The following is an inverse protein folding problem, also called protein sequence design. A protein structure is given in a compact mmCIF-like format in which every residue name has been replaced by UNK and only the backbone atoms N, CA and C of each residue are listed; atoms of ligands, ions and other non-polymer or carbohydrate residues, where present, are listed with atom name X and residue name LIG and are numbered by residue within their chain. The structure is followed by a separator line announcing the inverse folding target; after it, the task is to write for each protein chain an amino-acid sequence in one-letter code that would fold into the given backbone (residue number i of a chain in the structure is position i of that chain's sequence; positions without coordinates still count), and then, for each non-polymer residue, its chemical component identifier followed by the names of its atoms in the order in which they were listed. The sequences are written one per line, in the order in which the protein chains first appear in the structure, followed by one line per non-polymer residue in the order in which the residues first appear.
data_IF_440356788288
#
_entry.id   IF_440356788288
#
_cell.length_a   1.000
_cell.length_b   1.000
_cell.length_c   1.000
_cell.angle_alpha   90.00
_cell.angle_beta   90.00
_cell.angle_gamma   90.00
#
_symmetry.space_group_name_H-M   'P 1'
#
loop_
_entity.id
_entity.type
_entity.pdbx_description
1 polymer ?
#
# COMPACT_ATOMS: atom_id res chain seq x y z
N UNK A 1 20.72 -7.75 19.03
CA UNK A 1 19.97 -6.00 19.80
C UNK A 1 21.29 -5.24 18.63
N UNK A 2 19.93 -4.91 17.77
CA UNK A 2 20.81 -4.20 16.60
C UNK A 2 20.65 -2.74 17.26
N UNK A 3 21.55 -1.58 17.79
CA UNK A 3 21.32 -0.29 17.42
C UNK A 3 20.79 0.54 16.05
N UNK A 4 19.32 0.66 16.47
CA UNK A 4 18.73 1.66 15.28
C UNK A 4 18.83 3.17 15.66
N UNK A 5 19.98 3.99 15.47
CA UNK A 5 19.45 5.64 15.37
C UNK A 5 18.49 5.71 14.07
N UNK A 6 17.67 4.61 13.37
CA UNK A 6 17.31 4.87 12.67
C UNK A 6 16.43 6.42 12.16
N UNK A 7 15.81 7.37 13.35
CA UNK A 7 15.13 8.41 13.09
C UNK A 7 16.41 9.00 11.99
N UNK A 8 17.53 9.24 12.10
CA UNK A 8 17.80 9.63 10.85
C UNK A 8 18.25 9.81 10.17
N UNK A 9 17.83 7.92 9.52
CA UNK A 9 18.33 7.34 8.44
C UNK A 9 16.56 7.38 7.57
N UNK A 10 15.76 7.54 8.21
CA UNK A 10 14.47 7.85 7.54
C UNK A 10 14.12 9.11 7.44
N UNK A 11 14.36 10.12 8.40
CA UNK A 11 14.66 11.43 7.75
C UNK A 11 15.33 11.80 6.81
N UNK A 12 16.96 11.25 6.48
CA UNK A 12 17.61 11.54 5.57
C UNK A 12 17.24 10.91 4.22
N UNK A 13 16.46 9.42 4.31
CA UNK A 13 15.70 9.29 3.34
C UNK A 13 14.46 10.38 2.59
N UNK A 14 13.48 10.67 3.58
CA UNK A 14 12.57 11.54 3.24
C UNK A 14 13.19 13.11 2.73
N UNK A 15 13.77 13.62 3.87
CA UNK A 15 15.08 14.55 3.25
C UNK A 15 15.62 14.47 1.84
N UNK A 16 16.53 13.77 1.47
CA UNK A 16 16.81 13.42 0.15
C UNK A 16 15.69 13.13 -1.00
N UNK A 17 14.82 12.36 -0.65
CA UNK A 17 13.64 12.43 -1.74
C UNK A 17 12.75 14.18 -1.96
N UNK A 18 13.41 14.98 -0.91
CA UNK A 18 12.31 16.22 -1.77
C UNK A 18 12.53 16.71 -3.02
N UNK A 19 13.56 16.50 -3.34
CA UNK A 19 13.16 16.75 -4.91
C UNK A 19 13.04 15.95 -5.50
N UNK A 20 12.44 14.62 -5.14
CA UNK A 20 11.03 13.65 -5.81
C UNK A 20 9.78 14.63 -5.67
N UNK A 21 9.43 15.50 -5.18
CA UNK A 21 8.35 16.40 -5.08
C UNK A 21 8.35 17.54 -6.54
N UNK A 22 9.81 17.43 -7.30
CA UNK A 22 9.58 18.55 -8.28
C UNK A 22 8.38 18.55 -9.18
N UNK A 23 7.67 19.55 -9.80
CA UNK A 23 6.52 18.79 -10.55
C UNK A 23 7.11 18.85 -12.23
N UNK A 24 6.51 17.14 -12.53
CA UNK A 24 6.76 16.80 -14.01
C UNK A 24 6.67 17.90 -15.27
N UNK A 25 7.43 19.00 -14.69
CA UNK A 25 6.91 19.91 -16.51
C UNK A 25 7.89 20.27 -17.56
N UNK A 26 8.77 19.31 -17.58
CA UNK A 26 10.19 19.27 -18.40
C UNK A 26 10.07 18.23 -19.00
N UNK A 27 8.79 17.77 -20.08
CA UNK A 27 9.20 16.65 -21.23
C UNK A 27 8.60 17.02 -22.22
N UNK A 28 8.97 17.17 -23.29
CA UNK A 28 8.51 17.55 -24.71
C UNK A 28 7.72 16.88 -25.28
N UNK A 29 6.32 17.28 -25.47
CA UNK A 29 5.12 16.94 -26.46
C UNK A 29 5.35 15.91 -27.68
N UNK A 30 6.43 14.93 -27.67
CA UNK A 30 6.67 14.47 -28.74
C UNK A 30 6.53 13.00 -29.53
N UNK A 31 5.96 12.02 -28.27
CA UNK A 31 5.86 10.74 -28.32
C UNK A 31 4.84 9.75 -28.12
N UNK A 32 3.69 10.92 -28.46
CA UNK A 32 2.43 10.45 -28.22
C UNK A 32 1.68 10.08 -29.53
N UNK A 33 2.00 9.25 -30.82
CA UNK A 33 1.26 8.93 -32.17
C UNK A 33 1.69 7.61 -32.51
N UNK A 34 0.59 6.98 -31.90
CA UNK A 34 0.28 5.85 -32.93
C UNK A 34 -0.21 4.70 -32.04
N UNK A 35 -1.59 4.00 -31.80
CA UNK A 35 -1.94 3.32 -31.59
C UNK A 35 -3.28 3.68 -31.95
N UNK A 36 -3.64 2.67 -33.19
CA UNK A 36 -4.83 2.79 -34.06
C UNK A 36 -6.14 2.08 -33.37
N UNK A 37 -7.16 3.04 -32.71
CA UNK A 37 -8.42 2.53 -32.24
C UNK A 37 -9.65 2.08 -33.50
N UNK A 38 -9.48 0.85 -33.99
CA UNK A 38 -10.92 0.02 -34.28
C UNK A 38 -11.23 -1.05 -33.47
N UNK A 39 -12.24 -0.64 -33.17
CA UNK A 39 -13.39 -1.47 -32.75
C UNK A 39 -14.93 -0.49 -32.99
N UNK A 40 -15.10 -0.27 -33.81
CA UNK A 40 -16.54 -0.36 -33.67
C UNK A 40 -17.40 -0.99 -34.10
N UNK A 41 -18.30 -1.57 -33.17
CA UNK A 41 -19.04 -3.05 -32.18
C UNK A 41 -20.82 -2.10 -33.05
N UNK A 42 -21.49 -1.79 -34.03
CA UNK A 42 -23.12 -1.65 -33.56
C UNK A 42 -23.63 -2.86 -33.61
N UNK A 43 -24.48 -2.38 -32.09
CA UNK A 43 -25.70 -3.34 -31.58
C UNK A 43 -27.05 -2.92 -31.67
N UNK A 44 -27.71 -2.95 -32.62
CA UNK A 44 -29.05 -1.94 -32.39
C UNK A 44 -29.85 -3.35 -31.40
N UNK A 45 -30.52 -2.69 -30.31
CA UNK A 45 -31.64 -3.29 -29.90
C UNK A 45 -32.81 -2.22 -29.42
N UNK A 46 -33.81 -3.23 -30.23
CA UNK A 46 -35.09 -2.14 -30.51
C UNK A 46 -35.74 -3.10 -28.80
N UNK A 47 -36.16 -2.43 -28.07
CA UNK A 47 -37.06 -2.56 -26.76
C UNK A 47 -38.37 -1.75 -26.51
N UNK A 48 -38.91 -1.68 -26.94
CA UNK A 48 -40.46 -1.04 -27.14
C UNK A 48 -41.18 -1.62 -25.02
N UNK A 49 -41.29 0.11 -24.44
CA UNK A 49 -41.77 0.00 -23.41
C UNK A 49 -42.58 1.20 -22.77
N UNK A 50 -43.97 1.00 -22.92
CA UNK A 50 -45.27 1.94 -23.01
C UNK A 50 -45.47 1.80 -21.09
N UNK A 51 -45.05 3.13 -21.05
CA UNK A 51 -45.25 3.75 -19.55
C UNK A 51 -45.51 5.54 -19.34
N UNK A 52 -46.85 5.93 -19.07
CA UNK A 52 -47.85 6.68 -18.98
C UNK A 52 -47.41 7.35 -17.13
N UNK A 53 -46.84 8.37 -17.54
CA UNK A 53 -46.73 9.16 -15.81
C UNK A 53 -46.30 10.56 -16.55
N UNK A 54 -47.29 11.87 -16.26
CA UNK A 54 -47.43 12.96 -16.15
C UNK A 54 -47.37 13.57 -15.04
N UNK A 55 -46.24 14.08 -15.03
CA UNK A 55 -45.44 15.06 -14.06
C UNK A 55 -44.19 16.40 -14.69
N UNK A 56 -45.58 17.05 -14.57
CA UNK A 56 -44.82 18.69 -15.02
C UNK A 56 -43.85 19.53 -13.40
N UNK A 57 -42.74 19.72 -13.70
CA UNK A 57 -41.98 20.67 -12.56
C UNK A 57 -41.17 20.80 -13.42
N UNK A 58 -41.23 22.25 -13.94
CA UNK A 58 -40.07 22.87 -14.30
C UNK A 58 -39.53 23.23 -13.18
N UNK A 59 -37.84 22.84 -12.54
CA UNK A 59 -36.98 23.22 -12.12
C UNK A 59 -35.65 23.64 -13.24
N UNK A 60 -35.48 24.36 -13.68
CA UNK A 60 -34.29 25.27 -13.95
C UNK A 60 -33.02 25.69 -13.11
N UNK A 61 -32.56 24.03 -12.67
CA UNK A 61 -31.45 24.21 -11.85
C UNK A 61 -30.11 24.41 -12.77
N UNK A 62 -29.32 25.55 -13.21
CA UNK A 62 -27.93 25.28 -13.44
C UNK A 62 -26.82 24.91 -12.42
N UNK A 63 -26.52 23.47 -12.81
CA UNK A 63 -25.91 23.85 -11.26
C UNK A 63 -24.29 23.77 -12.32
N UNK A 64 -23.89 24.53 -12.03
CA UNK A 64 -22.65 25.12 -13.18
C UNK A 64 -21.69 24.29 -11.93
N UNK A 65 -21.37 22.54 -12.37
CA UNK A 65 -20.34 21.79 -11.29
C UNK A 65 -18.97 22.53 -11.99
N UNK A 66 -18.56 23.27 -11.15
CA UNK A 66 -17.26 24.14 -11.10
C UNK A 66 -16.22 23.25 -11.05
N UNK A 67 -15.88 22.22 -12.59
CA UNK A 67 -14.85 21.62 -12.19
C UNK A 67 -12.89 22.31 -11.74
N UNK A 68 -13.10 22.32 -10.44
CA UNK A 68 -11.55 23.26 -10.46
C UNK A 68 -10.69 22.79 -11.66
N UNK A 69 -10.31 23.09 -12.64
CA UNK A 69 -9.28 23.39 -13.16
C UNK A 69 -8.12 23.37 -12.64
N UNK A 70 -7.23 22.86 -12.46
CA UNK A 70 -6.02 22.81 -11.22
C UNK A 70 -5.16 23.32 -12.43
N UNK A 71 -4.73 24.78 -12.83
CA UNK A 71 -4.09 25.48 -13.57
C UNK A 71 -2.73 25.61 -12.78
N UNK A 72 -1.78 24.82 -13.95
CA UNK A 72 -0.46 25.17 -13.78
C UNK A 72 0.12 26.34 -13.87
N UNK A 73 -0.38 27.12 -13.19
CA UNK A 73 -0.21 29.12 -13.87
C UNK A 73 0.46 29.31 -12.53
N UNK A 74 2.06 28.79 -12.27
CA UNK A 74 2.22 29.67 -11.33
C UNK A 74 3.73 29.77 -10.95
N UNK A 75 4.58 30.49 -11.55
CA UNK A 75 5.96 30.59 -12.73
C UNK A 75 6.90 30.80 -11.57
N UNK A 76 6.69 30.19 -10.46
CA UNK A 76 7.63 30.00 -9.54
C UNK A 76 8.17 28.54 -9.03
N UNK A 77 9.10 28.24 -9.09
CA UNK A 77 9.63 26.80 -9.11
C UNK A 77 9.27 26.26 -7.22
N UNK A 78 8.11 27.03 -6.40
CA UNK A 78 8.31 26.47 -5.43
C UNK A 78 7.59 25.08 -4.92
N UNK A 79 7.96 24.45 -4.33
CA UNK A 79 7.40 22.51 -4.05
C UNK A 79 6.56 22.93 -3.01
N UNK A 80 5.62 22.75 -3.48
CA UNK A 80 4.28 22.53 -2.73
C UNK A 80 4.15 20.90 -2.06
N UNK A 81 4.72 21.11 -1.02
CA UNK A 81 4.33 19.51 -0.47
C UNK A 81 3.18 18.95 0.10
N UNK A 82 1.86 20.22 0.40
CA UNK A 82 0.85 19.46 0.82
C UNK A 82 0.04 19.93 -0.13
N UNK A 83 0.11 19.41 -1.16
CA UNK A 83 -0.32 19.64 -2.84
C UNK A 83 -1.77 19.13 -2.34
N UNK A 84 -2.37 18.23 -1.77
CA UNK A 84 -3.48 17.64 -1.81
C UNK A 84 -4.11 18.31 -0.71
N UNK A 85 -3.62 17.35 0.35
CA UNK A 85 -3.90 18.10 2.13
C UNK A 85 -4.55 19.36 2.05
N UNK A 86 -3.96 20.03 1.78
CA UNK A 86 -3.91 21.89 1.58
C UNK A 86 -5.89 21.86 1.21
N UNK A 87 -6.39 20.99 -0.04
CA UNK A 87 -7.44 21.25 -0.13
C UNK A 87 -8.84 21.44 0.83
N UNK A 88 -8.38 20.83 2.19
CA UNK A 88 -9.25 19.94 3.20
C UNK A 88 -8.97 21.55 4.25
N UNK A 89 -7.07 21.99 4.38
CA UNK A 89 -6.48 21.85 5.27
C UNK A 89 -7.20 24.31 5.51
N UNK A 90 -6.69 24.42 3.95
CA UNK A 90 -6.81 25.92 3.61
C UNK A 90 -7.90 26.55 3.52
N UNK A 91 -8.96 26.33 3.00
CA UNK A 91 -10.07 26.96 2.95
C UNK A 91 -11.11 27.17 3.32
N UNK A 92 -11.17 28.62 3.66
CA UNK A 92 -11.93 28.63 4.85
C UNK A 92 -13.55 27.97 4.77
N UNK A 93 -13.85 27.72 3.40
CA UNK A 93 -15.34 26.79 3.18
C UNK A 93 -15.03 25.38 3.71
N UNK A 94 -13.95 24.87 4.31
CA UNK A 94 -13.50 23.48 4.75
C UNK A 94 -13.91 23.60 6.03
N UNK A 95 -14.34 24.15 6.85
CA UNK A 95 -14.12 24.22 8.37
C UNK A 95 -14.76 22.91 9.41
N UNK A 96 -15.89 22.29 8.37
CA UNK A 96 -16.65 21.04 8.53
C UNK A 96 -14.84 19.75 8.80
N UNK A 97 -14.38 19.99 7.73
CA UNK A 97 -13.19 19.26 7.60
C UNK A 97 -12.40 19.51 8.69
N UNK A 98 -11.75 20.90 8.67
CA UNK A 98 -10.51 21.69 9.76
C UNK A 98 -10.64 21.27 11.29
N UNK A 99 -12.49 21.31 11.65
CA UNK A 99 -12.53 20.92 12.52
C UNK A 99 -12.72 19.57 13.10
N UNK A 100 -12.90 18.34 12.22
CA UNK A 100 -12.48 16.77 12.24
C UNK A 100 -11.03 16.73 11.97
N UNK A 101 -10.25 17.48 11.67
CA UNK A 101 -8.67 17.14 11.86
C UNK A 101 -8.38 17.44 13.12
N UNK A 102 -8.66 18.98 13.67
CA UNK A 102 -8.19 18.96 15.24
C UNK A 102 -8.88 18.65 16.29
N UNK A 103 -9.68 17.79 16.19
CA UNK A 103 -10.20 16.22 16.59
C UNK A 103 -9.26 15.06 16.65
N UNK A 104 -9.00 15.35 15.98
CA UNK A 104 -7.24 13.95 15.79
C UNK A 104 -6.16 14.46 16.49
N UNK A 105 -6.21 15.61 16.98
CA UNK A 105 -4.77 16.26 17.66
C UNK A 105 -4.00 17.40 16.70
N UNK A 106 -4.37 17.58 15.69
CA UNK A 106 -3.68 18.34 15.10
C UNK A 106 -3.62 19.97 15.35
N UNK A 107 -2.88 20.89 15.32
CA UNK A 107 -2.19 22.34 15.60
C UNK A 107 -2.73 22.56 14.89
N UNK A 108 -2.61 23.94 14.27
CA UNK A 108 -2.68 25.15 13.86
C UNK A 108 -1.19 24.97 12.32
N UNK A 109 -0.15 24.92 12.99
CA UNK A 109 0.94 24.57 12.28
C UNK A 109 0.74 23.17 11.32
N UNK A 110 0.27 22.29 12.10
CA UNK A 110 0.08 20.85 10.97
C UNK A 110 -0.72 21.33 9.92
N UNK A 111 -1.59 22.08 9.64
CA UNK A 111 -2.63 22.19 8.81
C UNK A 111 -1.95 22.65 7.78
N UNK A 112 -0.47 23.34 7.49
CA UNK A 112 0.55 23.93 6.30
C UNK A 112 0.92 22.76 5.87
N UNK A 113 0.91 21.10 6.53
CA UNK A 113 2.49 20.50 6.73
C UNK A 113 1.63 19.84 5.68
N UNK A 114 2.26 18.60 5.04
CA UNK A 114 1.91 17.59 4.52
C UNK A 114 1.73 16.42 4.70
N UNK A 115 0.39 15.74 4.46
CA UNK A 115 -0.23 14.95 4.76
C UNK A 115 -0.16 13.04 4.48
N UNK A 116 1.05 12.40 5.28
CA UNK A 116 1.23 11.18 4.59
C UNK A 116 0.25 9.97 5.29
N UNK A 117 -0.57 9.41 4.41
CA UNK A 117 -1.11 7.81 5.02
C UNK A 117 0.04 6.70 5.33
N UNK A 118 -0.09 6.86 6.29
CA UNK A 118 0.69 4.89 6.69
C UNK A 118 -0.09 4.09 6.59
N UNK A 119 -0.33 3.52 5.67
CA UNK A 119 -1.30 2.03 5.49
C UNK A 119 -0.06 0.87 6.26
N UNK A 120 -0.42 -0.08 7.15
CA UNK A 120 0.23 -1.27 7.11
C UNK A 120 -1.35 -2.35 7.12
N UNK A 121 -0.64 -4.03 6.73
CA UNK A 121 -1.37 -4.78 6.46
C UNK A 121 -1.45 -6.00 7.60
N UNK A 122 -1.60 -5.19 8.58
CA UNK A 122 -1.24 -5.44 10.08
C UNK A 122 -2.70 -6.08 10.59
N UNK A 123 -2.36 -7.58 11.01
CA UNK A 123 -3.39 -8.51 12.04
C UNK A 123 -2.53 -9.50 12.89
N UNK A 124 -3.16 -9.96 13.51
CA UNK A 124 -2.27 -10.93 14.69
C UNK A 124 -2.38 -12.26 14.15
N UNK A 125 -3.48 -12.82 13.62
CA UNK A 125 -3.21 -13.85 12.61
C UNK A 125 -2.43 -14.78 12.22
N UNK A 126 -1.42 -13.95 11.82
CA UNK A 126 -0.46 -14.46 10.48
C UNK A 126 0.85 -13.65 11.53
N UNK A 127 2.07 -14.26 11.29
CA UNK A 127 3.21 -14.60 11.27
C UNK A 127 3.91 -13.12 10.82
N UNK A 128 3.78 -13.23 9.33
CA UNK A 128 3.99 -11.97 8.01
C UNK A 128 3.38 -10.90 8.46
N UNK A 129 2.33 -10.70 9.83
CA UNK A 129 1.51 -9.10 9.26
C UNK A 129 1.94 -8.81 10.85
N UNK A 130 2.09 -10.04 11.83
CA UNK A 130 1.67 -9.64 13.25
C UNK A 130 2.61 -8.53 14.15
N UNK A 131 3.38 -8.32 13.44
CA UNK A 131 4.76 -6.91 13.60
C UNK A 131 4.89 -5.85 13.49
N UNK A 132 3.35 -5.55 12.22
CA UNK A 132 3.75 -4.46 11.50
C UNK A 132 2.81 -3.35 12.02
N UNK A 133 2.04 -3.38 12.93
CA UNK A 133 1.25 -2.49 14.06
C UNK A 133 2.58 -1.91 14.62
N UNK A 134 3.56 -2.52 15.11
CA UNK A 134 4.81 -1.82 15.90
C UNK A 134 5.65 -1.06 15.10
N UNK A 135 5.72 -1.50 13.63
CA UNK A 135 6.41 -0.91 12.89
C UNK A 135 6.19 0.33 12.10
N UNK A 136 4.75 0.20 11.83
CA UNK A 136 3.63 1.12 11.31
C UNK A 136 4.30 2.76 12.62
N UNK A 137 4.46 2.30 13.81
CA UNK A 137 4.44 2.92 15.04
C UNK A 137 5.85 3.82 14.67
N UNK A 138 6.98 2.89 14.33
CA UNK A 138 8.50 3.63 14.05
C UNK A 138 8.32 4.31 13.06
N UNK A 139 7.71 3.63 11.67
CA UNK A 139 7.14 4.60 10.34
C UNK A 139 6.43 6.43 10.86
N UNK A 140 5.87 6.06 11.93
CA UNK A 140 5.12 7.55 12.42
C UNK A 140 6.05 8.40 12.73
N UNK A 141 6.51 8.06 13.69
CA UNK A 141 7.91 8.78 14.39
C UNK A 141 8.79 8.94 13.56
N UNK A 142 9.04 8.37 12.57
CA UNK A 142 9.73 9.59 11.26
C UNK A 142 9.87 10.36 10.61
N UNK A 143 7.65 9.88 10.44
CA UNK A 143 7.41 10.83 9.66
C UNK A 143 7.23 12.51 10.13
N UNK A 144 6.46 12.48 11.59
CA UNK A 144 6.63 13.04 12.28
C UNK A 144 7.90 13.71 12.72
N UNK A 145 9.17 13.17 12.88
CA UNK A 145 10.43 13.54 12.98
C UNK A 145 10.96 14.32 11.71
N UNK A 146 10.28 14.32 10.29
CA UNK A 146 10.32 14.82 9.47
C UNK A 146 9.30 16.31 8.80
N UNK A 147 8.86 16.69 10.20
CA UNK A 147 8.09 18.00 9.97
C UNK A 147 7.11 17.57 9.69
N UNK A 148 6.11 16.44 9.01
CA UNK A 148 5.38 15.82 8.53
C UNK A 148 4.15 15.38 9.53
N UNK A 149 2.68 15.14 8.59
CA UNK A 149 1.84 14.62 9.62
C UNK A 149 1.72 13.50 9.15
N UNK A 150 1.39 12.56 9.84
CA UNK A 150 1.56 10.95 9.89
C UNK A 150 0.23 10.42 10.33
N UNK A 151 -0.80 9.96 9.66
CA UNK A 151 -2.12 9.22 9.88
C UNK A 151 -1.84 7.29 9.81
N UNK A 152 -1.63 6.84 10.42
CA UNK A 152 -2.25 5.62 10.54
C UNK A 152 -3.51 4.49 9.73
N UNK A 153 -3.39 3.72 9.42
CA UNK A 153 -4.74 2.90 8.68
C UNK A 153 -4.05 1.69 8.30
N UNK A 154 -5.25 0.70 8.37
CA UNK A 154 -4.61 -0.43 7.84
C UNK A 154 -5.45 -1.22 7.11
N UNK A 155 -5.17 -1.72 6.55
CA UNK A 155 -5.97 -2.64 4.90
C UNK A 155 -6.36 -4.08 5.58
N UNK A 156 -6.89 -5.41 4.58
CA UNK A 156 -7.23 -6.15 4.82
C UNK A 156 -6.30 -7.14 4.13
N UNK A 157 -5.57 -8.71 4.78
CA UNK A 157 -4.89 -9.12 4.70
C UNK A 157 -5.17 -10.24 4.79
N UNK A 158 -4.47 -11.77 4.07
CA UNK A 158 -4.83 -12.91 3.67
C UNK A 158 -3.01 -13.96 3.66
N UNK A 159 -3.07 -14.92 4.75
CA UNK A 159 -1.92 -16.04 5.04
C UNK A 159 -2.31 -16.80 3.93
N UNK A 160 -1.58 -16.68 2.84
CA UNK A 160 -1.52 -17.91 1.96
C UNK A 160 -0.87 -19.18 3.10
N UNK A 161 -0.03 -19.26 3.21
CA UNK A 161 0.68 -20.29 4.37
C UNK A 161 -0.66 -20.78 5.34
N UNK A 162 -1.27 -19.98 6.06
CA UNK A 162 -2.47 -20.84 6.50
C UNK A 162 -3.86 -20.98 5.75
N UNK A 163 -3.87 -20.56 4.50
CA UNK A 163 -4.86 -20.94 4.11
C UNK A 163 -4.86 -22.16 3.08
N UNK A 164 -3.46 -22.15 2.59
CA UNK A 164 -2.80 -23.80 1.72
C UNK A 164 -3.79 -24.92 2.36
N UNK A 165 -4.23 -25.17 1.03
CA UNK A 165 -5.10 -26.65 0.93
C UNK A 165 -6.18 -26.51 1.48
N UNK A 166 -7.44 -25.82 2.04
CA UNK A 166 -8.33 -25.21 2.15
C UNK A 166 -8.97 -24.54 1.22
N UNK A 167 -10.61 -24.31 1.57
CA UNK A 167 -11.15 -23.38 0.76
C UNK A 167 -11.16 -21.92 1.28
N UNK A 168 -10.32 -21.43 2.25
CA UNK A 168 -10.19 -20.78 2.83
C UNK A 168 -8.94 -19.46 1.61
N UNK A 169 -8.19 -20.76 0.95
CA UNK A 169 -7.18 -19.89 -0.53
C UNK A 169 -7.92 -19.25 -1.73
N UNK A 170 -9.13 -19.65 -1.50
CA UNK A 170 -10.19 -19.05 -2.61
C UNK A 170 -10.13 -17.21 -2.56
N UNK A 171 -9.86 -16.99 -0.94
CA UNK A 171 -9.72 -15.51 -0.64
C UNK A 171 -8.85 -15.03 -0.80
N UNK A 172 -7.79 -15.56 -1.05
CA UNK A 172 -6.01 -14.96 -1.38
C UNK A 172 -6.32 -14.70 -2.68
N UNK A 173 -6.40 -14.71 -3.58
CA UNK A 173 -6.02 -13.51 -5.01
C UNK A 173 -6.32 -13.08 -5.10
N UNK A 174 -7.90 -12.34 -5.19
CA UNK A 174 -8.82 -11.36 -5.39
C UNK A 174 -8.71 -10.32 -3.88
N UNK A 175 -7.95 -11.25 -2.46
CA UNK A 175 -7.78 -9.60 -1.61
C UNK A 175 -6.44 -8.71 -1.84
N UNK A 176 -5.81 -9.06 -3.45
CA UNK A 176 -4.73 -7.66 -3.69
C UNK A 176 -5.78 -6.56 -4.25
N UNK A 177 -6.89 -7.10 -4.59
CA UNK A 177 -7.72 -5.58 -5.27
C UNK A 177 -8.16 -5.18 -4.43
N UNK A 178 -9.09 -5.84 -3.28
CA UNK A 178 -9.44 -5.58 -1.86
C UNK A 178 -8.14 -4.13 -1.11
N UNK A 179 -6.85 -4.95 -0.99
CA UNK A 179 -5.95 -3.96 -0.75
C UNK A 179 -5.79 -3.02 -1.32
N UNK A 180 -5.75 -3.00 -2.68
CA UNK A 180 -5.61 -1.71 -3.90
C UNK A 180 -6.71 -0.82 -3.26
N UNK A 181 -8.23 -1.29 -3.73
CA UNK A 181 -9.19 0.07 -3.44
C UNK A 181 -9.20 0.49 -2.47
N UNK A 182 -9.06 -0.45 -0.69
CA UNK A 182 -9.02 0.42 0.44
C UNK A 182 -8.26 1.28 0.97
N UNK A 183 -6.69 1.20 0.19
CA UNK A 183 -5.66 1.99 0.18
C UNK A 183 -6.11 3.78 -0.33
N UNK A 184 -6.37 2.95 -1.56
CA UNK A 184 -6.68 4.51 -2.79
C UNK A 184 -8.36 4.94 -2.27
N UNK A 185 -9.51 4.23 -1.75
CA UNK A 185 -10.09 5.00 -0.84
C UNK A 185 -9.99 5.84 0.28
N UNK A 186 -8.85 5.29 0.80
CA UNK A 186 -8.43 6.21 2.27
C UNK A 186 -7.63 7.15 2.10
N UNK A 187 -6.75 6.97 0.89
CA UNK A 187 -5.37 8.10 0.49
C UNK A 187 -6.30 9.26 -0.37
N UNK A 188 -7.54 8.48 -1.27
CA UNK A 188 -8.40 9.56 -1.82
C UNK A 188 -9.20 10.27 -0.90
N UNK A 189 -10.16 9.60 -0.33
CA UNK A 189 -11.25 10.63 0.45
C UNK A 189 -10.37 11.28 1.60
N UNK A 190 -9.39 11.05 2.11
CA UNK A 190 -8.97 11.95 2.97
C UNK A 190 -7.79 13.41 2.48
N UNK A 191 -7.31 12.87 1.32
CA UNK A 191 -6.71 13.93 0.88
C UNK A 191 -5.09 13.92 0.90
N UNK A 192 -4.55 12.46 1.08
CA UNK A 192 -3.20 12.35 1.75
C UNK A 192 -2.20 12.47 0.81
N UNK A 193 -1.09 13.27 0.58
CA UNK A 193 -0.12 14.08 -0.06
C UNK A 193 0.54 13.07 -0.74
N UNK A 194 0.97 11.79 0.99
CA UNK A 194 1.93 10.47 0.34
C UNK A 194 1.53 9.50 1.28
N UNK A 195 2.18 8.08 0.25
CA UNK A 195 2.01 6.65 0.86
C UNK A 195 3.32 6.22 1.20
N UNK A 196 2.88 5.63 2.42
CA UNK A 196 4.39 4.85 3.12
C UNK A 196 3.42 3.49 2.91
N UNK A 197 3.48 2.34 2.42
CA UNK A 197 2.36 0.88 2.74
C UNK A 197 3.66 -0.01 3.25
N UNK A 198 3.39 -0.64 3.85
CA UNK A 198 4.20 -1.72 4.59
C UNK A 198 3.22 -2.96 4.83
N UNK A 199 3.64 -3.79 3.47
CA UNK A 199 2.92 -4.96 3.45
C UNK A 199 4.15 -5.97 4.56
N UNK A 200 3.54 -7.17 4.27
CA UNK A 200 4.52 -8.20 4.89
C UNK A 200 4.37 -9.58 4.20
N UNK A 201 3.27 -10.40 3.83
CA UNK A 201 2.75 -11.23 3.39
C UNK A 201 2.47 -11.21 1.58
N UNK A 202 2.46 -12.77 0.87
CA UNK A 202 2.37 -13.15 -0.37
C UNK A 202 1.30 -11.90 -0.94
N UNK A 203 -0.19 -12.18 -0.93
CA UNK A 203 -1.03 -11.24 -1.63
C UNK A 203 -0.91 -9.25 -1.18
N UNK A 204 0.24 -9.38 0.01
CA UNK A 204 0.04 -7.79 0.05
C UNK A 204 0.87 -7.05 -0.30
N UNK A 205 1.58 -7.46 -1.21
CA UNK A 205 3.10 -6.42 -1.78
C UNK A 205 2.58 -6.69 -3.21
N UNK A 206 1.81 -6.90 -3.93
CA UNK A 206 1.32 -6.53 -5.39
C UNK A 206 -0.01 -5.94 -5.12
N UNK A 207 -1.19 -6.11 -3.95
CA UNK A 207 -1.72 -4.84 -3.62
C UNK A 207 -1.71 -3.39 -2.95
N UNK A 208 -0.15 -3.43 -2.29
CA UNK A 208 0.00 -2.15 -2.25
C UNK A 208 0.86 -1.52 -3.78
N UNK A 209 1.72 -2.11 -4.33
CA UNK A 209 1.75 -1.59 -5.57
C UNK A 209 0.88 -1.29 -6.40
N UNK A 210 -0.25 -2.04 -6.30
CA UNK A 210 -1.31 -1.58 -7.30
C UNK A 210 -2.01 -0.36 -6.90
N UNK A 211 -2.30 -0.54 -5.38
CA UNK A 211 -2.41 0.94 -4.32
C UNK A 211 -1.47 2.35 -5.42
N UNK A 212 -0.01 2.18 -4.95
CA UNK A 212 0.59 3.47 -5.60
C UNK A 212 0.41 3.57 -7.07
N UNK A 213 0.38 2.93 -7.51
CA UNK A 213 0.34 2.99 -9.22
C UNK A 213 -0.97 3.76 -9.63
N UNK A 214 -2.07 3.09 -8.84
CA UNK A 214 -3.32 3.62 -9.11
C UNK A 214 -3.30 5.26 -8.80
N UNK A 215 -2.52 5.68 -7.15
CA UNK A 215 -2.42 6.74 -6.67
C UNK A 215 -1.82 8.02 -7.65
N UNK A 216 -0.77 7.47 -7.91
CA UNK A 216 0.34 7.88 -8.70
C UNK A 216 0.35 9.47 -7.61
N UNK A 217 0.63 9.34 -6.94
CA UNK A 217 1.28 10.34 -5.36
C UNK A 217 2.15 9.51 -5.11
N UNK A 218 3.37 10.83 -4.30
CA UNK A 218 4.62 9.89 -3.71
C UNK A 218 4.48 9.19 -2.42
N UNK A 219 5.64 7.96 -2.79
CA UNK A 219 4.85 6.93 -2.20
C UNK A 219 6.27 5.85 -1.84
N UNK A 220 6.60 5.08 -0.49
CA UNK A 220 7.65 4.70 -0.31
C UNK A 220 6.19 3.22 0.20
N UNK A 221 7.22 1.81 0.14
CA UNK A 221 7.14 0.89 0.36
C UNK A 221 8.20 0.55 1.23
N UNK A 222 7.42 -0.15 2.48
CA UNK A 222 8.98 -0.60 3.90
C UNK A 222 8.08 -2.03 3.95
N UNK A 223 9.02 -3.10 3.46
CA UNK A 223 9.10 -4.45 3.63
C UNK A 223 8.65 -4.79 5.24
N UNK A 224 7.70 -5.65 5.26
CA UNK A 224 8.40 -6.08 7.13
C UNK A 224 9.13 -7.06 7.36
N UNK A 225 9.80 -7.46 6.01
CA UNK A 225 10.94 -8.41 6.74
C UNK A 225 10.92 -9.85 6.57
N UNK A 226 12.05 -10.33 6.07
CA UNK A 226 12.14 -12.38 5.91
C UNK A 226 11.78 -12.76 7.61
N UNK A 227 10.97 -13.79 7.78
CA UNK A 227 10.78 -14.96 9.03
C UNK A 227 12.55 -15.42 9.20
N UNK A 228 12.89 -15.56 10.46
CA UNK A 228 14.05 -16.05 10.92
C UNK A 228 14.01 -17.42 10.80
N UNK A 229 15.35 -18.39 10.17
CA UNK A 229 15.00 -20.13 9.94
C UNK A 229 14.48 -20.67 11.44
N UNK A 230 13.84 -21.30 11.57
CA UNK A 230 13.93 -22.44 12.57
C UNK A 230 14.61 -23.39 12.91
N UNK A 231 14.93 -24.05 13.85
CA UNK A 231 15.96 -25.13 14.06
C UNK A 231 15.18 -26.52 14.96
N UNK A 232 14.92 -27.38 14.14
CA UNK A 232 14.76 -28.78 15.09
C UNK A 232 15.72 -29.07 16.28
N UNK A 233 14.75 -28.73 17.29
CA UNK A 233 15.31 -29.24 18.48
C UNK A 233 16.47 -30.53 18.54
N UNK A 234 15.70 -31.76 18.28
CA UNK A 234 16.33 -33.02 18.02
C UNK A 234 17.55 -33.03 17.65
N UNK A 235 17.54 -32.97 16.07
CA UNK A 235 18.54 -32.58 15.41
C UNK A 235 19.68 -31.34 15.01
N UNK A 236 19.20 -29.77 15.14
CA UNK A 236 19.96 -28.20 15.35
C UNK A 236 20.08 -28.10 13.61
N UNK A 237 19.29 -28.78 12.74
CA UNK A 237 18.69 -28.38 11.61
C UNK A 237 18.01 -27.00 11.23
N UNK A 238 18.37 -26.39 10.25
CA UNK A 238 17.23 -25.55 10.13
C UNK A 238 16.08 -25.44 9.25
N UNK A 239 15.07 -25.01 9.77
CA UNK A 239 13.60 -25.79 9.49
C UNK A 239 12.86 -23.98 8.76
N UNK A 240 12.07 -24.20 7.83
CA UNK A 240 10.94 -22.80 7.23
C UNK A 240 9.47 -23.76 7.08
N UNK A 241 9.06 -22.82 6.30
CA UNK A 241 7.68 -23.04 6.41
C UNK A 241 7.61 -24.33 5.36
N UNK A 242 8.80 -24.76 4.30
CA UNK A 242 9.21 -25.83 3.51
C UNK A 242 8.93 -27.11 3.74
N UNK A 243 9.72 -27.20 4.85
CA UNK A 243 10.36 -28.16 6.14
C UNK A 243 9.03 -28.44 6.61
N UNK A 244 8.15 -27.60 6.86
CA UNK A 244 7.37 -27.74 7.85
C UNK A 244 5.78 -28.72 6.42
N UNK A 245 5.54 -28.41 5.29
CA UNK A 245 5.24 -28.79 4.67
C UNK A 245 5.41 -30.20 3.84
N UNK A 246 6.58 -30.47 4.05
CA UNK A 246 7.64 -31.37 3.38
C UNK A 246 7.20 -32.63 4.48
N UNK A 247 6.95 -32.66 5.60
CA UNK A 247 7.12 -32.88 7.18
C UNK A 247 6.18 -34.49 6.84
N UNK A 248 4.63 -33.43 6.31
CA UNK A 248 3.70 -34.72 6.36
C UNK A 248 3.72 -35.96 5.06
N UNK A 249 4.26 -35.51 4.22
CA UNK A 249 4.85 -36.38 3.08
C UNK A 249 5.89 -37.57 3.10
N UNK A 250 6.75 -36.76 4.51
CA UNK A 250 7.93 -37.61 5.10
C UNK A 250 7.23 -38.77 5.77
N UNK A 251 6.16 -38.13 6.69
CA UNK A 251 5.32 -38.88 7.99
C UNK A 251 4.73 -40.10 6.96
N UNK A 252 4.20 -39.75 5.93
CA UNK A 252 3.16 -40.45 5.31
C UNK A 252 3.59 -41.85 4.67
N UNK A 253 4.93 -41.52 4.44
CA UNK A 253 6.11 -42.84 3.80
C UNK A 253 7.06 -42.86 4.64
N UNK A 254 6.61 -43.46 6.31
CA UNK A 254 6.88 -43.56 6.92
C UNK A 254 8.67 -43.26 7.26
N UNK A 255 9.34 -41.98 6.92
CA UNK A 255 10.09 -41.23 6.58
C UNK A 255 10.91 -40.92 8.41
N UNK A 256 9.68 -40.74 8.84
CA UNK A 256 9.83 -39.76 10.11
C UNK A 256 8.88 -39.83 10.82
N UNK A 257 8.97 -40.35 12.28
CA UNK A 257 7.72 -40.20 13.61
C UNK A 257 6.89 -39.22 13.74
N UNK A 258 5.78 -39.80 14.11
CA UNK A 258 4.51 -38.53 14.55
C UNK A 258 5.15 -37.39 15.17
N UNK A 259 5.95 -38.05 16.32
CA UNK A 259 6.64 -37.06 16.94
C UNK A 259 7.96 -35.75 16.39
N UNK A 260 8.16 -36.98 15.71
CA UNK A 260 9.60 -35.79 15.06
C UNK A 260 8.64 -34.92 13.71
N UNK A 261 7.81 -34.92 13.18
CA UNK A 261 6.79 -34.40 12.38
C UNK A 261 6.11 -33.20 13.23
N UNK A 262 5.93 -33.66 14.31
CA UNK A 262 5.28 -32.39 15.64
C UNK A 262 6.03 -31.30 15.34
N UNK A 263 7.53 -31.93 15.69
CA UNK A 263 8.62 -31.46 15.99
C UNK A 263 9.41 -30.29 14.79
N UNK A 264 9.09 -30.51 13.90
CA UNK A 264 9.65 -29.64 12.41
C UNK A 264 8.30 -28.93 12.56
N UNK A 265 7.22 -29.34 12.63
CA UNK A 265 5.78 -27.68 12.31
C UNK A 265 6.26 -27.14 13.46
N UNK A 266 6.18 -27.11 14.55
CA UNK A 266 6.15 -26.84 15.71
C UNK A 266 7.51 -25.43 15.95
N UNK A 267 8.74 -25.62 14.98
CA UNK A 267 9.66 -24.87 15.44
C UNK A 267 10.13 -24.47 13.65
N UNK A 268 9.43 -24.44 12.52
CA UNK A 268 9.35 -24.06 11.14
C UNK A 268 9.39 -22.31 10.71
N UNK A 269 8.38 -21.96 12.09
CA UNK A 269 7.92 -20.71 11.99
C UNK A 269 8.19 -19.49 13.30
N UNK A 270 9.98 -19.57 13.80
CA UNK A 270 9.95 -19.42 15.12
C UNK A 270 9.25 -17.80 15.26
N UNK A 271 8.69 -17.08 14.74
CA UNK A 271 8.09 -15.65 15.00
C UNK A 271 7.74 -14.83 14.28
N UNK A 272 7.62 -13.64 13.72
CA UNK A 272 7.28 -12.46 12.97
C UNK A 272 8.18 -12.47 11.34
N UNK A 273 7.66 -12.34 10.02
CA UNK A 273 8.34 -12.00 8.92
C UNK A 273 7.04 -12.90 8.19
N UNK A 274 7.87 -12.31 6.95
CA UNK A 274 7.24 -13.09 6.33
C UNK A 274 7.70 -14.66 5.90
N UNK A 275 7.42 -15.65 4.99
CA UNK A 275 8.04 -16.99 4.78
C UNK A 275 9.14 -16.51 3.96
N UNK A 276 10.31 -17.41 4.95
CA UNK A 276 11.34 -17.68 4.08
C UNK A 276 11.72 -18.73 2.90
N UNK A 277 10.93 -19.42 2.12
CA UNK A 277 11.39 -20.05 1.47
C UNK A 277 10.80 -19.45 -0.48
N UNK A 278 11.07 -17.82 -0.38
CA UNK A 278 11.58 -17.41 -1.65
C UNK A 278 10.28 -17.41 -1.85
N UNK A 279 8.92 -17.33 -1.71
CA UNK A 279 7.80 -17.40 -2.68
C UNK A 279 7.10 -15.94 -2.80
N UNK A 280 6.30 -15.32 -3.04
CA UNK A 280 5.82 -13.83 -3.58
C UNK A 280 6.08 -12.78 -2.61
N UNK A 281 5.88 -13.24 -1.59
CA UNK A 281 6.90 -11.62 -0.68
C UNK A 281 7.91 -11.73 -0.77
N UNK A 282 8.29 -12.11 -0.73
CA UNK A 282 10.13 -12.12 -0.73
C UNK A 282 10.48 -11.94 -2.34
N UNK A 283 10.38 -12.45 -3.17
CA UNK A 283 10.46 -12.86 -4.68
C UNK A 283 9.51 -11.47 -4.77
N UNK A 284 8.82 -10.33 -4.46
CA UNK A 284 8.05 -9.49 -5.02
C UNK A 284 9.13 -8.50 -4.65
N UNK A 285 9.40 -8.69 -3.42
CA UNK A 285 10.03 -7.40 -2.09
C UNK A 285 11.51 -7.35 -3.00
N UNK A 286 12.24 -8.25 -3.66
CA UNK A 286 13.51 -7.79 -4.43
C UNK A 286 12.77 -7.57 -5.98
N UNK A 287 11.95 -7.72 -6.82
CA UNK A 287 11.29 -7.58 -7.84
C UNK A 287 10.80 -5.73 -7.85
N UNK A 288 10.03 -5.60 -6.84
CA UNK A 288 10.03 -4.14 -6.19
C UNK A 288 10.91 -3.23 -6.37
N UNK A 289 12.26 -3.81 -5.39
CA UNK A 289 13.38 -3.23 -5.43
C UNK A 289 13.72 -3.28 -6.57
N UNK A 290 14.30 -4.09 -7.65
CA UNK A 290 14.82 -3.21 -8.67
C UNK A 290 13.85 -2.57 -9.80
N UNK A 291 12.45 -2.77 -9.90
CA UNK A 291 12.04 -1.64 -10.25
C UNK A 291 11.81 -0.28 -9.88
N UNK A 292 12.14 -0.19 -8.28
CA UNK A 292 12.61 1.41 -8.15
C UNK A 292 13.77 2.09 -8.33
N UNK A 293 14.61 0.92 -9.34
CA UNK A 293 16.13 1.40 -9.50
C UNK A 293 15.91 1.43 -11.34
N UNK A 294 14.90 1.23 -11.80
CA UNK A 294 14.99 1.44 -13.38
C UNK A 294 13.96 3.10 -13.63
N UNK A 295 14.92 3.59 -14.71
CA UNK A 295 13.91 4.89 -15.00
C UNK A 295 12.68 4.90 -15.72
N UNK A 296 11.27 3.96 -15.35
CA UNK A 296 10.31 4.17 -16.12
C UNK A 296 9.50 5.32 -14.68
N UNK A 297 8.76 5.79 -15.42
CA UNK A 297 8.23 7.06 -15.59
C UNK A 297 6.99 7.39 -13.80
N UNK A 298 7.49 5.98 -13.24
CA UNK A 298 7.70 5.66 -11.78
C UNK A 298 8.11 7.09 -10.83
N UNK A 299 8.22 7.92 -11.36
CA UNK A 299 9.60 9.11 -10.99
C UNK A 299 8.86 9.95 -9.19
N UNK A 300 7.61 8.93 -8.25
CA UNK A 300 7.32 9.23 -7.14
C UNK A 300 7.28 7.97 -6.57
N UNK A 301 7.36 7.47 -6.66
CA UNK A 301 7.75 5.43 -6.04
C UNK A 301 9.03 5.33 -5.42
N UNK A 302 9.40 5.44 -4.27
CA UNK A 302 10.46 5.07 -3.73
C UNK A 302 10.72 3.82 -2.94
N UNK A 303 11.21 2.84 -3.00
CA UNK A 303 10.80 1.80 -2.46
C UNK A 303 12.36 1.42 -1.45
N UNK A 304 12.25 0.85 -0.28
CA UNK A 304 13.19 1.01 0.24
C UNK A 304 12.29 -0.95 1.34
N UNK A 305 13.65 -1.73 1.37
CA UNK A 305 13.35 -3.22 1.45
C UNK A 305 14.76 -2.66 2.62
N UNK A 306 14.22 -3.08 4.28
CA UNK A 306 15.07 -3.35 5.26
C UNK A 306 15.32 -4.64 5.86
#
# INVERSE_FOLDING_TARGET
MVNFSSSALLAAIILQNAAAFAPASLISRSAIAAIPQTLTGTGTGTGTGTGTGTGTGTGTGTGTGTVLKMSDEDGDNEIIMNRYSRILTQPKSQGASQAMLYATGLTEDDMDKAQVGICSVWYEGNPCNMHLLELSEYVKTGVVGSELVGFRFNTVGVSDGISMGTIGMRYSLQSRDLIADSIETTMGAQWYDGLIALPGCDKNMPGCVMAMARLNRPSIMVYGGTIRAGKQPSTGESLDIVSAFQSYGQYVYDKISEEERKEITQHSCPGPGACGGMYTANTMATAIEALGKFEFDFRNINIYIS
#
